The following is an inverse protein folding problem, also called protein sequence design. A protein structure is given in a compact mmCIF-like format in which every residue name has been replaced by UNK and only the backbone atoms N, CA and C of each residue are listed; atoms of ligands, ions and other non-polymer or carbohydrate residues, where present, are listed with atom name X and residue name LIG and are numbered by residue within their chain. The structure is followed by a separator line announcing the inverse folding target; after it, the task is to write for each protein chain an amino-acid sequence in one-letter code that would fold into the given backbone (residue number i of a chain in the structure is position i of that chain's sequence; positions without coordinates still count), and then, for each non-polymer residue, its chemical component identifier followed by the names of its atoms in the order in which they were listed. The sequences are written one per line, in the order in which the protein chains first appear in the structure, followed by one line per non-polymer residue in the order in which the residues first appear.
data_IF_703133400897
#
_entry.id   IF_703133400897
#
_cell.length_a   1.000
_cell.length_b   1.000
_cell.length_c   1.000
_cell.angle_alpha   90.00
_cell.angle_beta   90.00
_cell.angle_gamma   90.00
#
_symmetry.space_group_name_H-M   'P 1'
#
loop_
_entity.id
_entity.type
_entity.pdbx_description
1 polymer ?
#
# COMPACT_ATOMS: atom_id res chain seq x y z
N UNK A 1 2.12 -13.87 -47.21
CA UNK A 1 1.23 -13.59 -46.17
C UNK A 1 1.55 -13.29 -45.38
N UNK A 2 2.48 -12.31 -44.78
CA UNK A 2 2.64 -11.71 -43.56
C UNK A 2 1.57 -10.34 -43.34
N UNK A 3 0.62 -9.48 -44.18
CA UNK A 3 0.61 -8.26 -43.90
C UNK A 3 -0.77 -8.68 -42.54
N UNK A 4 -1.58 -9.90 -42.56
CA UNK A 4 -2.81 -10.05 -41.43
C UNK A 4 -2.16 -10.29 -39.73
N UNK A 5 -1.02 -10.51 -40.22
CA UNK A 5 -0.58 -10.26 -38.55
C UNK A 5 -0.31 -9.19 -37.90
N UNK A 6 -0.04 -8.17 -38.48
CA UNK A 6 0.96 -7.47 -38.44
C UNK A 6 -0.43 -5.88 -37.68
N UNK A 7 -1.99 -6.24 -38.83
CA UNK A 7 -2.72 -5.33 -38.34
C UNK A 7 -3.92 -6.27 -37.31
N UNK A 8 -3.36 -7.24 -37.21
CA UNK A 8 -4.37 -7.87 -36.19
C UNK A 8 -3.54 -7.69 -34.13
N UNK A 9 -2.33 -7.10 -34.63
CA UNK A 9 -1.38 -6.58 -33.50
C UNK A 9 -1.64 -5.19 -33.05
N UNK A 10 -1.92 -4.54 -34.19
CA UNK A 10 -2.27 -2.74 -34.30
C UNK A 10 -3.74 -2.91 -33.66
N UNK A 11 -4.54 -3.67 -33.72
CA UNK A 11 -6.20 -3.87 -32.80
C UNK A 11 -6.39 -3.88 -31.93
N UNK A 12 -4.91 -4.92 -31.16
CA UNK A 12 -4.76 -5.00 -30.13
C UNK A 12 -4.29 -3.82 -29.51
N UNK A 13 -3.05 -3.17 -29.90
CA UNK A 13 -2.68 -2.18 -29.00
C UNK A 13 -3.88 -0.97 -29.28
N UNK A 14 -4.84 -0.86 -30.09
CA UNK A 14 -5.20 0.37 -30.13
C UNK A 14 -6.91 0.36 -29.58
N UNK A 15 -6.83 -1.10 -28.63
CA UNK A 15 -8.22 -1.15 -27.79
C UNK A 15 -7.49 -1.12 -26.67
N UNK A 16 -6.44 -0.93 -26.38
CA UNK A 16 -6.22 -0.47 -24.71
C UNK A 16 -6.24 0.84 -24.30
N UNK A 17 -7.22 0.96 -23.49
CA UNK A 17 -7.51 2.46 -23.04
C UNK A 17 -6.46 3.22 -22.99
N UNK A 18 -6.41 4.63 -23.13
CA UNK A 18 -5.71 5.31 -22.59
C UNK A 18 -5.63 5.57 -21.13
N UNK A 19 -6.68 5.22 -20.71
CA UNK A 19 -6.46 4.78 -19.03
C UNK A 19 -4.68 4.47 -18.73
N UNK A 20 -4.14 3.13 -19.75
CA UNK A 20 -2.96 2.35 -19.00
C UNK A 20 -1.92 3.25 -19.65
N UNK A 21 -2.03 3.92 -20.81
CA UNK A 21 -0.66 5.14 -20.84
C UNK A 21 -0.57 6.03 -20.27
N UNK A 22 -2.34 6.47 -19.49
CA UNK A 22 -1.97 7.77 -18.63
C UNK A 22 -1.58 6.77 -17.14
N UNK A 23 -1.62 6.12 -16.34
CA UNK A 23 -1.35 5.11 -15.13
C UNK A 23 0.35 5.36 -15.36
N UNK A 24 1.03 4.19 -16.59
CA UNK A 24 2.39 4.25 -17.02
C UNK A 24 2.96 5.75 -16.99
N UNK A 25 2.59 6.67 -17.78
CA UNK A 25 3.13 7.92 -17.64
C UNK A 25 3.42 8.61 -16.33
N UNK A 26 1.65 8.59 -15.35
CA UNK A 26 2.23 9.09 -13.94
C UNK A 26 3.43 8.00 -13.22
N UNK A 27 3.21 6.62 -13.37
CA UNK A 27 4.46 6.23 -11.98
C UNK A 27 5.70 6.61 -12.59
N UNK A 28 6.10 6.59 -14.49
CA UNK A 28 7.63 6.84 -15.03
C UNK A 28 7.55 8.40 -13.98
N UNK A 29 6.46 9.27 -14.64
CA UNK A 29 7.18 11.29 -13.58
C UNK A 29 7.24 11.14 -12.14
N UNK A 30 6.73 10.30 -11.65
CA UNK A 30 6.91 9.87 -10.05
C UNK A 30 8.43 9.52 -10.02
N UNK A 31 8.55 8.01 -10.36
CA UNK A 31 10.21 7.66 -10.49
C UNK A 31 11.10 8.14 -10.63
N UNK A 32 11.07 9.52 -11.82
CA UNK A 32 12.27 10.87 -11.85
C UNK A 32 12.11 11.73 -10.87
N UNK A 33 10.57 12.24 -10.82
CA UNK A 33 11.01 13.22 -9.87
C UNK A 33 11.81 12.59 -8.14
N UNK A 34 11.93 11.17 -7.88
CA UNK A 34 12.38 11.05 -6.61
C UNK A 34 13.89 10.95 -6.73
N UNK A 35 14.23 10.63 -8.12
CA UNK A 35 15.27 10.06 -7.98
C UNK A 35 15.96 11.44 -8.48
N UNK A 36 15.88 12.66 -8.55
CA UNK A 36 16.67 13.73 -9.18
C UNK A 36 16.45 14.40 -7.86
N UNK A 37 16.73 14.57 -6.68
CA UNK A 37 16.87 15.43 -4.91
C UNK A 37 18.15 15.11 -4.92
N UNK A 38 18.55 16.21 -4.99
CA UNK A 38 20.24 16.85 -4.07
C UNK A 38 20.11 16.88 -2.93
N UNK A 39 20.54 16.32 -2.05
CA UNK A 39 20.39 16.44 -1.45
C UNK A 39 21.76 17.38 -0.63
N UNK A 40 21.68 18.79 -0.73
CA UNK A 40 22.03 20.00 -0.81
C UNK A 40 22.33 20.29 0.58
N UNK A 41 23.04 19.87 1.22
CA UNK A 41 24.06 20.69 2.61
C UNK A 41 24.96 21.39 2.10
N UNK A 42 24.68 22.65 2.15
CA UNK A 42 25.89 23.78 2.73
C UNK A 42 25.78 24.69 4.31
N UNK A 43 26.58 24.63 5.23
CA UNK A 43 27.93 24.49 5.37
C UNK A 43 28.35 25.49 6.07
N UNK A 44 28.71 25.88 7.06
CA UNK A 44 29.31 26.82 8.03
C UNK A 44 29.77 26.28 9.33
N UNK A 45 30.23 25.76 9.61
CA UNK A 45 31.70 26.23 10.23
C UNK A 45 32.13 26.99 11.70
N UNK A 46 32.32 25.52 12.66
CA UNK A 46 33.55 26.30 13.19
C UNK A 46 34.27 25.23 13.94
N UNK A 47 35.71 24.94 14.19
CA UNK A 47 36.62 24.42 15.17
C UNK A 47 36.61 23.16 15.92
N UNK A 48 37.37 22.39 16.13
CA UNK A 48 38.09 22.07 16.67
C UNK A 48 38.36 20.59 17.37
N UNK A 49 39.26 19.47 17.02
CA UNK A 49 40.52 18.23 17.94
C UNK A 49 40.13 17.25 17.99
N UNK A 50 40.39 16.58 17.16
CA UNK A 50 40.81 15.00 17.14
C UNK A 50 40.68 14.93 18.50
N UNK A 51 40.41 13.01 17.79
CA UNK A 51 41.22 12.24 18.23
C UNK A 51 40.19 10.84 17.66
N UNK A 52 41.28 9.83 17.12
CA UNK A 52 41.13 8.52 17.38
C UNK A 52 39.84 7.68 16.96
N UNK A 53 40.20 6.88 15.80
CA UNK A 53 40.13 5.52 15.01
C UNK A 53 38.57 4.97 15.40
N UNK A 54 38.28 4.24 13.97
CA UNK A 54 37.79 3.14 13.70
C UNK A 54 36.74 3.68 12.25
N UNK A 55 37.43 3.35 10.88
CA UNK A 55 37.30 1.71 10.41
C UNK A 55 36.37 1.48 10.60
N UNK A 56 35.91 1.16 9.17
CA UNK A 56 34.62 0.47 8.56
C UNK A 56 33.20 -0.24 9.44
N UNK A 57 32.17 0.69 9.05
CA UNK A 57 30.71 -0.39 8.57
C UNK A 57 30.78 0.18 7.56
N UNK A 58 30.13 -0.99 6.77
CA UNK A 58 29.86 -1.82 5.59
C UNK A 58 28.94 -0.61 4.88
N UNK A 59 28.98 -0.38 3.71
CA UNK A 59 27.65 -0.24 2.75
C UNK A 59 26.46 -1.36 3.11
N UNK A 60 25.84 -1.42 3.98
CA UNK A 60 24.38 -2.23 3.41
C UNK A 60 23.64 -2.02 2.41
N UNK A 61 24.37 -2.55 1.32
CA UNK A 61 22.94 -2.94 -0.17
C UNK A 61 21.51 -2.39 0.93
N UNK A 62 20.61 -1.93 1.13
CA UNK A 62 19.39 -1.74 0.86
C UNK A 62 18.75 -2.87 -0.24
N UNK A 63 18.58 -4.11 0.75
CA UNK A 63 18.22 -5.54 0.07
C UNK A 63 17.04 -4.80 -0.52
N UNK A 64 16.66 -4.78 -1.54
CA UNK A 64 15.74 -4.16 -2.57
C UNK A 64 14.65 -5.39 -1.68
N UNK A 65 13.29 -4.94 -1.28
CA UNK A 65 12.52 -5.38 -0.33
C UNK A 65 12.15 -6.89 -0.99
N UNK A 66 11.95 -8.29 -0.43
CA UNK A 66 12.07 -9.21 -0.96
C UNK A 66 10.37 -9.43 -1.29
N UNK A 67 9.64 -9.25 -2.19
CA UNK A 67 8.10 -9.70 -3.07
C UNK A 67 7.48 -10.17 -1.45
N UNK A 68 6.27 -9.88 -0.94
CA UNK A 68 6.35 -10.66 0.06
C UNK A 68 5.21 -11.97 -0.74
N UNK A 69 5.14 -13.07 -0.20
CA UNK A 69 3.64 -14.29 -0.45
C UNK A 69 2.54 -14.04 -0.52
N UNK A 70 1.97 -14.62 -1.17
CA UNK A 70 0.14 -14.20 -0.93
C UNK A 70 0.19 -13.97 0.15
N UNK A 71 0.28 -15.14 1.05
CA UNK A 71 -0.24 -15.34 2.13
C UNK A 71 0.44 -14.50 3.14
N UNK A 72 1.75 -13.85 2.97
CA UNK A 72 2.32 -12.86 3.83
C UNK A 72 1.56 -11.61 3.65
N UNK A 73 1.05 -11.07 2.30
CA UNK A 73 0.60 -10.21 2.16
C UNK A 73 -0.73 -10.14 2.84
N UNK A 74 -1.55 -11.13 2.75
CA UNK A 74 -2.72 -11.11 3.54
C UNK A 74 -2.50 -11.20 4.67
N UNK A 75 -1.62 -11.65 5.66
CA UNK A 75 -1.03 -11.24 6.75
C UNK A 75 -1.07 -9.83 7.15
N UNK A 76 -0.20 -9.21 6.08
CA UNK A 76 0.54 -7.91 6.55
C UNK A 76 -1.03 -6.84 6.23
N UNK A 77 -1.77 -7.46 5.62
CA UNK A 77 -2.81 -6.29 5.80
C UNK A 77 -3.78 -6.44 7.38
N UNK A 78 -3.79 -7.69 7.49
CA UNK A 78 -4.74 -8.34 9.06
C UNK A 78 -3.82 -7.64 9.77
N UNK A 79 -2.70 -7.95 10.01
CA UNK A 79 -1.59 -7.07 10.97
C UNK A 79 -1.71 -5.44 10.86
N UNK A 80 -1.66 -5.05 9.35
CA UNK A 80 -1.77 -3.51 9.62
C UNK A 80 -3.02 -3.02 10.37
N UNK A 81 -4.38 -3.84 10.01
CA UNK A 81 -5.56 -3.59 10.30
C UNK A 81 -5.58 -3.46 11.88
N UNK A 82 -5.08 -4.63 12.82
CA UNK A 82 -5.22 -5.29 14.25
C UNK A 82 -4.09 -4.06 14.78
N UNK A 83 -2.75 -3.58 14.11
CA UNK A 83 -1.49 -3.10 14.79
C UNK A 83 -2.43 -0.94 14.74
N UNK A 84 -2.96 -0.78 13.83
CA UNK A 84 -3.19 0.81 13.09
C UNK A 84 -5.17 1.10 13.43
N UNK A 85 -5.82 0.18 13.43
CA UNK A 85 -6.98 0.66 13.02
C UNK A 85 -7.99 0.23 13.86
N UNK A 86 -7.90 -1.30 14.31
CA UNK A 86 -8.39 -1.60 15.37
C UNK A 86 -9.02 -1.16 16.79
N UNK A 87 -7.62 -1.16 17.38
CA UNK A 87 -7.60 -0.48 19.11
C UNK A 87 -8.54 1.07 18.87
N UNK A 88 -8.04 1.83 17.36
CA UNK A 88 -8.67 3.46 17.05
C UNK A 88 -9.73 3.91 16.94
N UNK A 89 -10.38 2.35 16.35
CA UNK A 89 -11.47 2.75 15.46
C UNK A 89 -12.79 1.84 16.79
N UNK A 90 -12.32 1.06 17.74
CA UNK A 90 -12.81 -0.04 18.56
C UNK A 90 -13.09 1.55 19.70
N UNK A 91 -12.22 2.44 20.30
CA UNK A 91 -11.94 3.36 20.99
C UNK A 91 -13.09 4.41 20.63
N UNK A 92 -13.49 5.00 19.01
CA UNK A 92 -13.70 5.59 19.28
C UNK A 92 -15.01 5.70 18.86
N UNK A 93 -15.81 4.58 18.43
CA UNK A 93 -17.07 3.96 18.89
C UNK A 93 -17.64 3.73 19.74
N UNK A 94 -16.75 3.89 21.29
CA UNK A 94 -16.94 3.29 22.46
C UNK A 94 -16.85 5.30 23.26
N UNK A 95 -16.52 6.03 22.38
CA UNK A 95 -16.03 7.73 22.66
C UNK A 95 -16.86 8.43 22.24
N UNK A 96 -17.08 8.21 20.61
CA UNK A 96 -17.73 8.99 19.72
C UNK A 96 -18.56 10.05 20.36
N UNK A 97 -18.66 11.44 20.24
CA UNK A 97 -19.52 12.60 20.20
C UNK A 97 -19.83 13.24 18.91
N UNK A 98 -21.19 13.18 18.48
CA UNK A 98 -21.26 13.52 17.42
C UNK A 98 -21.18 15.43 17.13
N UNK A 99 -21.28 16.01 18.29
CA UNK A 99 -21.11 17.00 18.44
C UNK A 99 -18.94 17.74 18.65
N UNK A 100 -18.69 16.65 18.64
CA UNK A 100 -17.09 16.76 18.32
C UNK A 100 -16.58 16.50 16.99
N UNK A 101 -16.24 18.00 16.27
CA UNK A 101 -15.48 18.18 15.00
C UNK A 101 -14.21 16.78 15.17
N UNK A 102 -13.69 16.33 16.35
CA UNK A 102 -12.46 15.95 16.02
C UNK A 102 -12.99 14.72 15.83
N UNK A 103 -13.82 14.17 16.19
CA UNK A 103 -14.52 12.41 16.45
C UNK A 103 -15.24 12.27 15.16
N UNK A 104 -15.80 13.55 14.54
CA UNK A 104 -16.23 13.20 13.13
C UNK A 104 -14.89 13.21 11.74
N UNK A 105 -14.07 13.93 12.23
CA UNK A 105 -12.75 13.47 10.85
C UNK A 105 -11.95 12.26 11.46
N UNK A 106 -11.83 11.99 12.15
CA UNK A 106 -11.11 10.72 12.89
C UNK A 106 -12.37 9.45 12.39
N UNK A 107 -13.34 9.46 12.66
CA UNK A 107 -14.24 8.46 12.25
C UNK A 107 -14.11 8.50 10.66
N UNK A 108 -14.00 9.43 10.30
CA UNK A 108 -14.04 9.68 8.44
C UNK A 108 -12.25 9.22 8.13
N UNK A 109 -11.35 9.09 9.10
CA UNK A 109 -10.25 8.95 8.88
C UNK A 109 -9.87 7.71 8.92
N UNK A 110 -10.29 6.90 10.01
CA UNK A 110 -10.81 5.29 10.05
C UNK A 110 -11.44 4.81 8.82
N UNK A 111 -12.17 4.50 8.23
CA UNK A 111 -13.27 4.87 7.50
C UNK A 111 -12.32 4.84 5.90
N UNK A 112 -11.74 5.76 5.94
CA UNK A 112 -10.86 5.39 5.03
C UNK A 112 -9.62 4.68 4.40
N UNK A 113 -9.01 4.91 5.98
CA UNK A 113 -8.30 3.33 5.93
C UNK A 113 -8.57 2.02 6.13
N UNK A 114 -9.65 1.78 6.54
CA UNK A 114 -10.13 0.64 6.31
C UNK A 114 -10.66 0.24 4.69
N UNK A 115 -11.08 1.36 4.47
CA UNK A 115 -11.26 0.96 2.68
C UNK A 115 -9.95 1.04 2.08
N UNK A 116 -8.82 1.23 2.49
CA UNK A 116 -7.60 1.04 1.82
C UNK A 116 -7.06 -0.08 1.65
N UNK A 117 -7.43 -0.55 2.86
CA UNK A 117 -7.16 -2.02 3.46
C UNK A 117 -7.91 -3.33 2.64
N UNK A 118 -9.64 -2.70 2.46
CA UNK A 118 -9.73 -3.70 1.54
C UNK A 118 -10.12 -3.78 -0.03
N UNK A 119 -9.44 -2.42 -0.35
CA UNK A 119 -8.80 -2.94 -2.00
C UNK A 119 -7.23 -3.44 -1.95
N UNK A 120 -6.55 -3.55 -1.37
CA UNK A 120 -4.94 -4.02 -1.29
C UNK A 120 -5.94 -5.65 -0.60
N UNK A 121 -6.24 -6.19 -0.33
CA UNK A 121 -7.06 -7.60 -0.09
C UNK A 121 -7.57 -7.76 -1.80
N UNK A 122 -8.32 -6.83 -1.86
CA UNK A 122 -8.79 -7.19 -3.06
C UNK A 122 -7.76 -7.23 -4.36
N UNK A 123 -6.74 -6.90 -4.75
CA UNK A 123 -5.98 -6.49 -5.30
C UNK A 123 -5.14 -8.09 -5.24
N UNK A 124 -5.18 -8.91 -4.73
CA UNK A 124 -4.71 -9.95 -4.20
C UNK A 124 -4.94 -11.00 -5.22
N UNK A 125 -4.24 -11.37 -6.39
CA UNK A 125 -4.85 -12.06 -7.16
C UNK A 125 -4.28 -13.88 -6.76
N UNK A 126 -5.59 -14.34 -6.95
CA UNK A 126 -5.66 -15.99 -6.64
C UNK A 126 -5.75 -16.69 -7.86
N UNK A 127 -6.68 -16.06 -8.85
CA UNK A 127 -6.40 -17.19 -9.95
C UNK A 127 -5.79 -18.04 -11.07
N UNK A 128 -4.31 -17.74 -10.68
CA UNK A 128 -2.77 -18.74 -10.96
C UNK A 128 -2.28 -19.23 -9.83
N UNK A 129 -3.14 -19.41 -8.74
CA UNK A 129 -2.56 -20.32 -7.42
C UNK A 129 -3.11 -21.16 -8.01
N UNK A 130 -2.20 -22.71 -7.32
CA UNK A 130 -2.84 -24.07 -7.45
C UNK A 130 -3.82 -24.49 -6.76
N UNK A 131 -4.69 -25.39 -7.02
CA UNK A 131 -5.83 -25.66 -6.17
C UNK A 131 -5.90 -25.66 -4.64
N UNK A 132 -4.66 -26.52 -4.29
CA UNK A 132 -4.40 -26.94 -3.32
C UNK A 132 -4.25 -25.48 -2.00
N UNK A 133 -3.58 -24.37 -2.66
CA UNK A 133 -3.70 -23.52 -1.86
C UNK A 133 -3.70 -22.30 -2.30
N UNK A 134 -4.85 -22.17 -2.89
CA UNK A 134 -5.93 -21.33 -3.21
C UNK A 134 -7.31 -21.57 -2.05
N UNK A 135 -7.69 -22.77 -2.02
CA UNK A 135 -9.05 -22.70 -1.38
C UNK A 135 -8.40 -22.10 0.16
N UNK A 136 -7.33 -22.21 0.69
CA UNK A 136 -7.10 -21.80 2.39
C UNK A 136 -6.66 -20.06 2.40
N UNK A 137 -5.85 -19.46 1.54
CA UNK A 137 -5.53 -18.21 1.03
C UNK A 137 -7.26 -16.98 0.80
N UNK A 138 -8.16 -18.32 -0.15
CA UNK A 138 -9.49 -17.25 -0.27
C UNK A 138 -10.33 -17.41 0.77
N UNK A 139 -10.38 -18.10 1.99
CA UNK A 139 -10.83 -18.19 3.10
C UNK A 139 -10.06 -17.31 4.54
N UNK A 140 -9.10 -17.20 4.35
CA UNK A 140 -8.07 -16.35 4.92
C UNK A 140 -8.12 -14.86 4.94
N UNK A 141 -8.13 -14.82 3.50
CA UNK A 141 -8.46 -13.20 2.49
C UNK A 141 -10.00 -13.09 2.89
N UNK A 142 -10.69 -13.65 2.77
CA UNK A 142 -12.30 -13.48 3.34
C UNK A 142 -12.71 -13.34 5.31
N UNK A 143 -11.65 -13.58 5.60
CA UNK A 143 -11.66 -13.56 7.05
C UNK A 143 -11.58 -12.14 7.37
N UNK A 144 -10.15 -12.07 6.77
CA UNK A 144 -9.80 -10.47 7.33
C UNK A 144 -10.99 -9.11 6.74
N UNK A 145 -11.30 -9.43 5.14
CA UNK A 145 -12.37 -8.68 5.03
C UNK A 145 -13.83 -8.33 5.54
N UNK A 146 -13.92 -9.84 6.06
CA UNK A 146 -15.28 -9.55 6.78
C UNK A 146 -14.96 -8.72 8.06
N UNK A 147 -13.85 -8.75 8.77
CA UNK A 147 -13.65 -8.31 10.33
C UNK A 147 -13.49 -6.36 9.81
N UNK A 148 -12.86 -6.39 8.64
CA UNK A 148 -12.59 -5.29 8.07
C UNK A 148 -13.87 -4.12 8.22
N UNK A 149 -15.05 -5.21 7.45
CA UNK A 149 -16.33 -4.50 6.68
C UNK A 149 -17.05 -4.52 7.80
N UNK A 150 -17.04 -5.47 9.18
CA UNK A 150 -17.78 -5.54 10.15
C UNK A 150 -17.09 -4.16 11.03
N UNK A 151 -15.58 -4.04 11.31
CA UNK A 151 -15.92 -2.47 11.53
C UNK A 151 -15.82 -1.00 10.50
N UNK A 152 -16.34 -1.35 9.54
CA UNK A 152 -16.78 0.22 8.88
C UNK A 152 -18.38 0.06 9.37
N UNK A 153 -19.02 -1.11 9.29
CA UNK A 153 -20.58 -0.51 9.28
C UNK A 153 -20.47 -0.60 10.99
N UNK A 154 -19.98 -0.48 11.96
CA UNK A 154 -19.79 -0.10 13.35
C UNK A 154 -19.69 1.58 13.10
N UNK A 155 -19.02 1.97 12.84
CA UNK A 155 -18.10 3.53 12.33
C UNK A 155 -19.14 4.26 11.52
N UNK A 156 -19.46 3.46 10.40
CA UNK A 156 -20.82 4.56 9.70
C UNK A 156 -21.90 4.39 10.27
N UNK A 157 -22.17 3.40 11.51
CA UNK A 157 -23.67 3.77 12.52
C UNK A 157 -23.19 4.81 13.19
N UNK A 158 -22.19 5.43 13.52
CA UNK A 158 -21.60 6.66 14.20
C UNK A 158 -22.37 8.28 13.99
N UNK A 159 -23.41 8.49 13.41
CA UNK A 159 -24.43 9.79 13.28
C UNK A 159 -25.07 10.35 14.14
#
# INVERSE_FOLDING_TARGET
MSHNAMEHWKSKLSKTSTSTYVLLAVIAVVFLVTIRRPNGSKGKSSKKRASKKNKKGKNQFEKAPVPLTLEEQIDNVSLRYGNELEGRSKDLINRFDVEDEKDIYERNYCNEMLLKLLIELDSIDLINVDESLRRPLKEKRKGVIKEIQAMLKSLDSLK
#
